data_IF_525024220935
#
_entry.id   IF_525024220935
#
_cell.length_a   1.000
_cell.length_b   1.000
_cell.length_c   1.000
_cell.angle_alpha   90.00
_cell.angle_beta   90.00
_cell.angle_gamma   90.00
#
_symmetry.space_group_name_H-M   'P 1'
#
loop_
_entity.id
_entity.type
_entity.pdbx_description
1 polymer ?
#
# COMPACT_ATOMS: atom_id res chain seq x y z
N UNK A 1 -5.17 -14.39 30.65
CA UNK A 1 -3.44 -14.46 30.84
C UNK A 1 -3.25 -15.71 29.74
N UNK A 2 -2.42 -15.06 28.42
CA UNK A 2 -2.72 -16.32 27.60
C UNK A 2 -1.02 -17.15 27.61
N UNK A 3 -1.45 -17.94 27.99
CA UNK A 3 0.15 -19.22 27.94
C UNK A 3 0.39 -19.15 26.80
N UNK A 4 -0.44 -18.85 25.43
CA UNK A 4 0.41 -18.95 23.99
C UNK A 4 1.71 -17.58 24.14
N UNK A 5 1.17 -16.30 24.56
CA UNK A 5 2.12 -15.34 24.30
C UNK A 5 3.78 -16.11 24.63
N UNK A 6 3.85 -16.90 26.07
CA UNK A 6 4.99 -16.94 26.78
C UNK A 6 5.73 -18.12 25.79
N UNK A 7 5.22 -19.02 25.37
CA UNK A 7 5.17 -20.18 24.42
C UNK A 7 5.82 -19.47 23.45
N UNK A 8 5.41 -18.65 22.34
CA UNK A 8 5.85 -17.56 21.26
C UNK A 8 7.49 -16.89 21.72
N UNK A 9 7.29 -16.66 22.27
CA UNK A 9 8.64 -15.30 22.91
C UNK A 9 9.68 -16.43 23.15
N UNK A 10 9.15 -17.52 23.03
CA UNK A 10 10.68 -18.67 23.88
C UNK A 10 11.13 -19.57 22.73
N UNK A 11 9.78 -19.87 22.20
CA UNK A 11 10.74 -20.50 20.49
C UNK A 11 11.35 -19.70 19.63
N UNK A 12 11.52 -18.24 20.02
CA UNK A 12 11.61 -16.86 19.41
C UNK A 12 12.44 -16.73 18.69
N UNK A 13 13.08 -17.69 17.46
CA UNK A 13 14.14 -17.20 16.36
C UNK A 13 13.27 -17.56 15.19
N UNK A 14 11.79 -18.33 15.52
CA UNK A 14 11.19 -19.27 13.88
C UNK A 14 10.32 -17.76 13.21
N UNK A 15 9.61 -17.27 14.09
CA UNK A 15 8.19 -16.16 13.97
C UNK A 15 8.41 -15.14 13.51
N UNK A 16 9.44 -14.24 14.69
CA UNK A 16 9.98 -13.00 14.77
C UNK A 16 11.25 -12.82 14.94
N UNK A 17 11.55 -12.30 13.49
CA UNK A 17 12.71 -11.79 12.98
C UNK A 17 13.26 -10.74 13.50
N UNK A 18 12.37 -9.96 14.15
CA UNK A 18 12.60 -8.21 14.85
C UNK A 18 12.44 -6.83 13.72
N UNK A 19 12.26 -7.40 12.48
CA UNK A 19 12.33 -6.33 11.64
C UNK A 19 10.99 -5.42 11.96
N UNK A 20 9.78 -5.78 12.28
CA UNK A 20 8.47 -5.53 12.27
C UNK A 20 8.37 -4.97 13.95
N UNK A 21 9.48 -4.42 14.85
CA UNK A 21 9.08 -4.13 16.31
C UNK A 21 8.12 -3.09 16.78
N UNK A 22 7.97 -2.19 15.21
CA UNK A 22 7.18 -0.81 15.69
C UNK A 22 6.09 -0.90 14.45
N UNK A 23 4.77 -0.53 15.42
CA UNK A 23 3.87 -0.05 13.90
C UNK A 23 3.67 1.46 14.24
N UNK A 24 2.58 2.07 13.15
CA UNK A 24 1.80 3.26 13.82
C UNK A 24 0.35 2.79 13.25
N UNK A 25 0.05 2.81 14.45
CA UNK A 25 -1.79 2.89 14.75
C UNK A 25 -2.28 4.54 14.02
N UNK A 26 -3.20 4.40 12.84
CA UNK A 26 -3.69 5.84 12.24
C UNK A 26 -5.25 5.24 13.00
N UNK A 27 -5.90 6.78 13.25
CA UNK A 27 -7.24 6.57 13.36
C UNK A 27 -7.81 7.64 12.82
N UNK A 28 -8.91 7.36 11.92
CA UNK A 28 -9.85 7.56 10.91
C UNK A 28 -10.68 9.08 11.85
N UNK A 29 -10.79 9.02 13.05
CA UNK A 29 -11.62 10.19 13.48
C UNK A 29 -10.51 11.34 13.94
N UNK A 30 -9.34 11.20 13.42
CA UNK A 30 -7.77 12.02 13.59
C UNK A 30 -7.54 12.87 12.39
N UNK A 31 -8.22 12.29 11.27
CA UNK A 31 -8.32 12.67 10.21
C UNK A 31 -6.48 12.32 9.73
N UNK A 32 -5.84 11.25 10.15
CA UNK A 32 -4.21 10.75 10.19
C UNK A 32 -3.92 10.45 8.47
N UNK A 33 -2.59 11.22 8.53
CA UNK A 33 -2.01 11.09 7.18
C UNK A 33 -0.43 11.65 6.79
N UNK A 34 0.27 10.41 6.82
CA UNK A 34 2.38 10.54 6.24
C UNK A 34 1.82 11.20 4.66
N UNK A 35 2.18 12.76 4.68
CA UNK A 35 2.66 13.28 3.57
C UNK A 35 4.03 13.65 3.81
N UNK A 36 4.63 13.67 2.06
CA UNK A 36 5.58 14.01 1.84
C UNK A 36 5.37 15.05 0.09
N UNK A 37 6.17 16.22 0.21
CA UNK A 37 5.94 16.74 -0.87
C UNK A 37 7.07 16.55 -1.89
N UNK A 38 6.77 15.78 -2.99
CA UNK A 38 7.31 14.98 -4.15
C UNK A 38 8.58 15.97 -4.78
N UNK A 39 9.60 15.62 -5.04
CA UNK A 39 10.50 15.83 -6.14
C UNK A 39 10.46 15.44 -7.47
N UNK A 40 10.96 16.08 -8.41
CA UNK A 40 10.76 15.09 -9.80
C UNK A 40 11.78 13.34 -9.45
N UNK A 41 10.59 12.47 -9.95
CA UNK A 41 11.05 10.89 -9.34
C UNK A 41 11.74 10.58 -10.54
N UNK A 42 12.59 9.38 -10.05
CA UNK A 42 13.16 8.23 -11.28
C UNK A 42 11.94 8.00 -11.90
N UNK A 43 10.81 7.50 -12.01
CA UNK A 43 10.40 7.23 -12.92
C UNK A 43 8.33 7.33 -12.67
N UNK A 44 7.32 7.88 -13.48
CA UNK A 44 6.33 7.90 -13.59
C UNK A 44 5.54 6.51 -13.73
N UNK A 45 6.31 6.07 -14.20
CA UNK A 45 6.26 4.47 -15.48
C UNK A 45 6.58 3.10 -14.50
N UNK A 46 7.15 3.18 -12.70
CA UNK A 46 8.00 2.40 -12.56
C UNK A 46 7.95 2.05 -11.43
N UNK A 47 7.36 2.19 -10.14
CA UNK A 47 7.63 1.74 -8.95
C UNK A 47 6.97 0.53 -8.25
N UNK A 48 7.46 0.73 -6.68
CA UNK A 48 6.79 -0.34 -5.95
C UNK A 48 6.37 0.22 -4.65
N UNK A 49 4.99 -0.05 -4.28
CA UNK A 49 4.65 0.01 -3.01
C UNK A 49 4.67 -1.60 -2.33
N UNK A 50 5.07 -1.83 -0.86
CA UNK A 50 5.28 -2.13 -0.04
C UNK A 50 4.78 -1.82 1.71
N UNK A 51 4.10 -2.25 1.88
CA UNK A 51 3.41 -2.44 3.43
C UNK A 51 2.64 -3.32 4.43
N UNK A 52 3.56 -3.33 5.39
CA UNK A 52 2.37 -4.42 6.65
C UNK A 52 1.33 -3.93 7.07
N UNK A 53 0.25 -4.42 6.57
CA UNK A 53 -1.44 -3.29 7.36
C UNK A 53 -1.90 -4.45 8.34
N UNK A 54 -2.44 -4.05 9.80
CA UNK A 54 -3.67 -5.23 10.45
C UNK A 54 -4.83 -4.16 10.35
N UNK A 55 -5.60 -4.19 10.12
CA UNK A 55 -7.13 -3.40 10.12
C UNK A 55 -7.39 -3.47 11.63
N UNK A 56 -8.01 -2.20 11.68
CA UNK A 56 -8.46 -1.78 13.17
C UNK A 56 -9.85 -2.62 12.79
N UNK A 57 -10.59 -2.36 11.97
CA UNK A 57 -11.94 -3.04 11.76
C UNK A 57 -12.51 -3.20 10.25
N UNK A 58 -13.66 -3.74 10.57
CA UNK A 58 -14.39 -3.36 9.19
C UNK A 58 -14.99 -2.22 8.71
N UNK A 59 -14.76 -1.60 7.89
CA UNK A 59 -15.37 -0.30 7.73
C UNK A 59 -16.10 -0.18 6.57
N UNK A 60 -16.89 0.90 6.44
CA UNK A 60 -18.13 0.68 4.90
C UNK A 60 -17.05 2.04 4.06
N UNK A 61 -15.83 2.70 4.30
CA UNK A 61 -14.91 3.51 3.67
C UNK A 61 -13.88 3.09 3.18
N UNK A 62 -13.25 3.52 1.94
CA UNK A 62 -12.38 3.75 1.30
C UNK A 62 -11.12 4.31 2.17
N UNK A 63 -9.98 3.20 2.17
CA UNK A 63 -8.61 3.83 3.00
C UNK A 63 -7.61 3.72 2.36
N UNK A 64 -7.09 4.60 1.77
CA UNK A 64 -5.26 4.75 1.15
C UNK A 64 -4.34 4.50 1.67
N UNK A 65 -3.56 3.63 1.27
CA UNK A 65 -1.96 3.12 1.58
C UNK A 65 -0.92 3.96 1.10
N UNK A 66 -1.36 4.49 -0.34
CA UNK A 66 -0.59 5.45 -1.08
C UNK A 66 -1.48 6.08 -1.88
N UNK A 67 -1.52 7.78 -2.09
CA UNK A 67 -2.76 8.25 -3.06
C UNK A 67 -1.57 9.80 -2.91
N UNK A 68 -2.41 9.78 -4.44
CA UNK A 68 -1.54 11.35 -4.95
C UNK A 68 -3.08 12.20 -5.81
N UNK A 69 -3.26 13.25 -5.78
CA UNK A 69 -4.15 13.97 -6.12
C UNK A 69 -3.31 15.39 -6.77
N UNK A 70 -2.53 16.00 -7.76
CA UNK A 70 -1.93 16.82 -8.04
C UNK A 70 -2.61 17.98 -8.02
N UNK A 71 -3.92 18.11 -7.78
CA UNK A 71 -4.60 19.64 -7.75
C UNK A 71 -5.38 19.34 -6.55
N UNK A 72 -5.17 18.82 -5.60
CA UNK A 72 -6.43 18.47 -4.64
C UNK A 72 -7.90 18.34 -4.74
N UNK A 73 -7.99 17.75 -5.81
CA UNK A 73 -9.88 17.22 -6.48
C UNK A 73 -9.40 15.65 -6.87
N UNK A 74 -9.91 15.58 -8.01
CA UNK A 74 -10.60 14.28 -8.41
C UNK A 74 -9.62 14.28 -9.55
N UNK A 75 -8.94 15.11 -9.93
CA UNK A 75 -8.28 15.10 -11.68
C UNK A 75 -7.06 14.79 -11.84
N UNK A 76 -6.60 13.58 -11.64
CA UNK A 76 -5.42 12.69 -11.76
C UNK A 76 -5.45 12.06 -10.70
N UNK A 77 -6.05 11.32 -9.98
CA UNK A 77 -5.91 11.31 -8.58
C UNK A 77 -6.02 9.47 -8.79
N UNK A 78 -4.53 9.37 -8.43
CA UNK A 78 -4.20 7.47 -7.78
C UNK A 78 -4.29 7.52 -6.32
N UNK A 79 -4.81 6.50 -6.86
CA UNK A 79 -5.40 5.72 -5.20
C UNK A 79 -4.88 4.42 -5.05
N UNK A 80 -4.46 3.68 -4.21
CA UNK A 80 -3.99 2.54 -3.59
C UNK A 80 -4.74 2.03 -2.77
N UNK A 81 -5.16 1.60 -2.21
CA UNK A 81 -5.71 0.85 -0.44
C UNK A 81 -7.08 0.26 -0.44
N UNK A 82 -7.13 -0.29 0.75
CA UNK A 82 -8.75 -1.11 0.57
C UNK A 82 -9.73 -0.02 0.36
N UNK A 83 -10.62 -0.47 -0.32
CA UNK A 83 -12.14 -0.87 -0.89
C UNK A 83 -12.95 -1.24 -0.24
N UNK A 84 -13.77 -0.63 0.44
CA UNK A 84 -14.88 -0.92 1.47
C UNK A 84 -16.04 -0.20 1.05
N UNK A 85 -16.73 0.93 -0.14
CA UNK A 85 -17.62 1.47 0.30
C UNK A 85 -18.86 1.19 -0.20
N UNK A 86 -19.16 -0.45 -0.64
CA UNK A 86 -20.49 -0.90 -1.01
C UNK A 86 -20.37 -2.21 -0.63
N UNK A 87 -19.57 -2.53 0.22
CA UNK A 87 -19.77 -4.58 0.64
C UNK A 87 -19.51 -4.17 2.26
N UNK A 88 -20.43 -4.81 2.56
CA UNK A 88 -20.49 -5.35 3.66
C UNK A 88 -19.57 -6.68 4.41
N UNK A 89 -19.18 -6.77 3.27
CA UNK A 89 -18.17 -8.33 3.45
C UNK A 89 -16.71 -8.64 3.21
N UNK A 90 -16.40 -7.23 3.53
CA UNK A 90 -14.84 -6.59 3.87
C UNK A 90 -14.08 -6.66 2.59
N UNK A 91 -13.21 -5.37 2.49
CA UNK A 91 -12.28 -4.68 1.80
C UNK A 91 -11.80 -5.74 0.60
N UNK A 92 -11.62 -4.94 -0.20
CA UNK A 92 -10.50 -5.85 -1.53
C UNK A 92 -9.58 -4.78 -1.29
N UNK A 93 -8.42 -4.87 -2.00
CA UNK A 93 -6.99 -4.57 -2.49
C UNK A 93 -7.44 -3.62 -3.53
N UNK A 94 -7.60 -2.40 -3.79
CA UNK A 94 -7.82 -1.67 -5.42
C UNK A 94 -6.45 -0.43 -5.16
N UNK A 95 -6.20 -0.84 -6.96
CA UNK A 95 -5.51 0.42 -7.51
C UNK A 95 -6.23 1.21 -8.47
N UNK A 96 -6.62 2.84 -8.34
CA UNK A 96 -7.15 3.39 -9.22
C UNK A 96 -6.47 4.40 -9.72
N UNK A 97 -6.88 5.19 -10.83
CA UNK A 97 -6.52 6.34 -11.65
C UNK A 97 -7.57 7.03 -12.28
N UNK A 98 -8.06 8.31 -11.37
CA UNK A 98 -9.20 8.94 -11.89
C UNK A 98 -8.63 10.21 -12.99
N UNK A 99 -9.37 10.45 -13.64
CA UNK A 99 -9.33 11.77 -14.83
C UNK A 99 -9.59 12.99 -14.43
N UNK A 100 -11.00 12.92 -13.38
CA UNK A 100 -12.03 13.80 -13.11
C UNK A 100 -13.06 13.07 -14.09
N UNK A 101 -13.62 12.51 -15.12
CA UNK A 101 -14.57 12.12 -16.27
C UNK A 101 -14.68 10.59 -15.87
N UNK A 102 -13.78 9.62 -15.40
CA UNK A 102 -13.94 8.52 -15.44
C UNK A 102 -12.35 8.27 -14.90
N UNK A 103 -12.21 6.94 -15.35
CA UNK A 103 -11.58 6.07 -14.70
C UNK A 103 -10.52 6.03 -15.93
N UNK A 104 -8.79 5.81 -15.21
CA UNK A 104 -7.88 5.81 -16.92
C UNK A 104 -7.91 4.60 -16.48
N UNK A 105 -7.57 3.66 -15.66
CA UNK A 105 -7.37 2.78 -15.35
C UNK A 105 -7.92 2.01 -13.55
N UNK A 106 -8.09 0.78 -13.34
CA UNK A 106 -8.76 0.16 -12.22
C UNK A 106 -8.78 -1.83 -11.97
N UNK A 107 -7.78 -1.36 -11.22
CA UNK A 107 -7.83 -3.04 -11.24
C UNK A 107 -7.71 -3.13 -9.10
N UNK A 108 -8.69 -4.05 -8.90
CA UNK A 108 -9.58 -4.25 -7.81
C UNK A 108 -8.98 -5.93 -7.71
N UNK A 109 -8.88 -6.29 -6.62
CA UNK A 109 -9.23 -8.17 -6.14
C UNK A 109 -10.42 -8.37 -5.64
N UNK A 110 -10.43 -9.69 -6.25
CA UNK A 110 -11.53 -10.33 -5.38
C UNK A 110 -11.39 -11.29 -3.70
N UNK A 111 -10.14 -11.14 -3.57
CA UNK A 111 -9.90 -11.45 -2.00
C UNK A 111 -10.66 -10.55 -0.89
N UNK A 112 -10.77 -10.51 -0.13
CA UNK A 112 -11.18 -9.92 0.99
C UNK A 112 -10.49 -9.93 2.04
N UNK A 113 -10.14 -9.01 2.62
CA UNK A 113 -9.12 -8.61 3.78
C UNK A 113 -9.72 -8.72 4.98
N UNK A 114 -11.04 -9.88 5.44
CA UNK A 114 -11.74 -9.91 6.80
C UNK A 114 -11.13 -10.09 7.74
N UNK A 115 -10.43 -10.23 8.27
CA UNK A 115 -9.49 -10.75 9.40
C UNK A 115 -8.71 -9.75 10.05
N UNK A 116 -8.87 -9.22 11.20
CA UNK A 116 -8.43 -8.06 11.64
C UNK A 116 -7.94 -8.82 12.72
N UNK A 117 -7.62 -8.96 12.98
CA UNK A 117 -6.55 -10.16 14.07
C UNK A 117 -5.02 -10.16 13.23
N UNK A 118 -5.42 -10.42 11.77
CA UNK A 118 -3.93 -10.87 10.95
C UNK A 118 -3.30 -9.47 10.50
N UNK A 119 -1.88 -9.53 10.48
CA UNK A 119 -0.87 -8.79 9.69
C UNK A 119 -1.26 -9.24 8.26
N UNK A 120 -1.44 -8.08 7.32
CA UNK A 120 -1.29 -8.11 5.68
C UNK A 120 -0.16 -7.66 4.97
N UNK A 121 0.50 -8.26 4.29
CA UNK A 121 2.04 -8.08 3.65
C UNK A 121 0.97 -7.20 2.35
N UNK A 122 0.98 -6.48 1.95
CA UNK A 122 0.13 -5.66 0.72
C UNK A 122 1.73 -5.14 -0.11
N UNK A 123 2.04 -5.71 -1.84
CA UNK A 123 2.92 -5.44 -2.57
C UNK A 123 1.98 -4.99 -3.76
N UNK A 124 2.44 -3.76 -3.94
CA UNK A 124 1.45 -2.93 -5.51
C UNK A 124 2.91 -2.62 -6.23
N UNK A 125 3.15 -3.53 -7.16
CA UNK A 125 3.98 -3.47 -8.49
C UNK A 125 3.41 -2.73 -9.72
N UNK A 126 3.91 -1.65 -9.89
CA UNK A 126 4.04 -1.06 -10.94
C UNK A 126 4.95 -0.65 -12.49
N UNK A 127 4.65 -1.20 -13.21
CA UNK A 127 5.78 -1.34 -14.91
C UNK A 127 4.79 -0.66 -15.83
N UNK A 128 3.98 0.46 -16.22
CA UNK A 128 3.65 0.45 -17.58
C UNK A 128 4.34 0.59 -18.85
N UNK A 129 5.36 0.40 -18.83
CA UNK A 129 6.23 -0.25 -19.95
C UNK A 129 6.02 -1.58 -20.45
N UNK A 130 5.60 -2.46 -19.48
CA UNK A 130 4.98 -3.86 -20.06
C UNK A 130 4.53 -3.71 -21.26
N UNK A 131 4.62 -4.88 -22.65
CA UNK A 131 3.81 -4.85 -23.78
C UNK A 131 2.35 -6.01 -23.18
N UNK A 132 2.93 -6.85 -22.18
CA UNK A 132 1.08 -7.11 -21.73
C UNK A 132 0.77 -6.07 -20.84
N UNK A 133 -0.68 -6.04 -20.62
CA UNK A 133 -1.36 -5.11 -19.77
C UNK A 133 -1.68 -5.86 -18.61
N UNK A 134 -2.23 -6.94 -18.17
CA UNK A 134 -1.74 -7.70 -17.05
C UNK A 134 -0.15 -7.62 -16.27
N UNK A 135 0.76 -7.35 -17.16
CA UNK A 135 1.90 -7.05 -16.02
C UNK A 135 2.19 -5.83 -15.78
N UNK A 136 1.62 -5.08 -16.80
CA UNK A 136 1.56 -3.46 -16.04
C UNK A 136 1.41 -3.08 -14.33
N UNK A 137 0.34 -3.71 -13.92
CA UNK A 137 0.08 -3.89 -12.54
C UNK A 137 -0.09 -4.89 -11.88
N UNK A 138 0.41 -5.18 -10.66
CA UNK A 138 0.33 -6.60 -10.07
C UNK A 138 0.08 -6.24 -9.13
N UNK A 139 -0.76 -6.71 -7.81
CA UNK A 139 -1.05 -6.98 -6.07
C UNK A 139 -0.91 -8.36 -5.70
N UNK A 140 -0.31 -8.43 -4.86
CA UNK A 140 0.74 -9.56 -4.02
C UNK A 140 -0.28 -9.48 -2.60
N UNK A 141 -0.97 -10.31 -2.24
CA UNK A 141 -1.10 -10.28 -1.00
C UNK A 141 -0.28 -11.11 -0.45
N UNK A 142 0.47 -11.37 1.25
CA UNK A 142 1.53 -11.95 1.84
C UNK A 142 2.05 -12.92 0.70
N UNK A 143 3.10 -12.50 -0.13
CA UNK A 143 3.73 -12.83 -1.10
C UNK A 143 3.16 -13.51 -2.38
N UNK A 144 1.60 -13.58 -2.30
CA UNK A 144 1.15 -14.49 -3.38
C UNK A 144 0.62 -13.45 -4.24
N UNK A 145 0.69 -13.66 -5.76
CA UNK A 145 0.26 -12.68 -6.57
C UNK A 145 -1.26 -12.96 -6.97
N UNK A 146 -2.28 -11.45 -6.69
CA UNK A 146 -3.44 -11.95 -6.74
C UNK A 146 -4.01 -11.77 -8.30
N UNK A 147 -4.60 -13.17 -9.27
CA UNK A 147 -5.23 -13.27 -10.41
C UNK A 147 -6.52 -12.82 -10.85
N UNK A 148 -7.52 -13.49 -9.84
CA UNK A 148 -8.95 -12.98 -9.64
C UNK A 148 -8.87 -11.73 -8.98
N UNK A 149 -9.40 -11.32 -10.32
CA UNK A 149 -9.78 -9.56 -10.33
C UNK A 149 -11.54 -9.40 -10.50
N UNK A 150 -11.92 -8.53 -9.52
CA UNK A 150 -13.06 -7.55 -9.70
C UNK A 150 -13.41 -6.91 -10.90
N UNK A 151 -11.84 -5.86 -10.41
CA UNK A 151 -11.77 -5.16 -11.72
C UNK A 151 -10.43 -5.05 -12.25
N UNK A 152 -10.23 -5.23 -13.91
CA UNK A 152 -9.02 -5.37 -14.57
C UNK A 152 -8.93 -5.12 -15.66
N UNK A 153 -9.30 -3.20 -15.45
CA UNK A 153 -9.02 -2.67 -16.40
C UNK A 153 -7.43 -1.60 -16.05
N UNK A 154 -6.60 -2.25 -16.97
CA UNK A 154 -5.19 -1.50 -17.02
C UNK A 154 -4.88 -0.19 -17.73
N UNK A 155 -3.57 0.53 -17.30
CA UNK A 155 -3.52 1.38 -17.73
C UNK A 155 -2.72 1.05 -19.23
N UNK A 156 -2.98 2.26 -20.57
CA UNK A 156 -1.85 1.96 -21.54
C UNK A 156 -0.76 1.57 -21.89
N UNK A 157 0.12 1.10 -22.14
CA UNK A 157 1.41 1.11 -22.17
C UNK A 157 2.04 2.34 -22.18
N UNK A 158 2.92 2.51 -21.35
CA UNK A 158 3.83 3.74 -20.93
C UNK A 158 2.85 5.13 -20.55
N UNK A 159 2.01 4.39 -19.78
CA UNK A 159 1.30 5.85 -18.93
C UNK A 159 2.21 6.18 -18.16
N UNK A 160 1.81 7.45 -17.71
CA UNK A 160 2.60 8.36 -17.25
C UNK A 160 1.60 8.85 -15.69
N UNK A 161 1.64 7.62 -14.36
CA UNK A 161 1.46 8.33 -13.49
C UNK A 161 1.02 9.37 -12.89
N UNK A 162 -0.09 9.88 -12.05
CA UNK A 162 0.24 11.06 -11.15
C UNK A 162 1.63 10.99 -10.14
N UNK A 163 1.76 10.33 -9.94
CA UNK A 163 2.97 9.61 -9.23
C UNK A 163 4.66 10.34 -9.61
N UNK A 164 5.61 10.59 -8.48
CA UNK A 164 6.46 11.21 -9.12
C UNK A 164 6.66 12.08 -9.80
N UNK A 165 5.90 13.29 -9.56
CA UNK A 165 5.93 14.42 -10.44
C UNK A 165 5.94 15.66 -9.08
N UNK A 166 7.38 16.23 -9.53
CA UNK A 166 7.23 17.58 -8.67
C UNK A 166 6.51 18.28 -7.81
N UNK A 167 6.16 18.63 -6.82
CA UNK A 167 5.74 19.65 -6.36
C UNK A 167 4.24 19.15 -5.93
N UNK A 168 4.19 17.59 -5.97
CA UNK A 168 2.94 16.89 -6.14
C UNK A 168 3.10 16.30 -4.36
N UNK A 169 1.94 16.58 -3.91
CA UNK A 169 1.56 15.67 -1.99
C UNK A 169 1.77 14.17 -2.18
N UNK A 170 2.62 13.42 -2.04
CA UNK A 170 2.56 12.13 -1.99
C UNK A 170 1.75 11.92 -0.40
N UNK A 171 0.71 11.19 0.00
CA UNK A 171 -0.14 10.40 1.19
C UNK A 171 0.43 9.42 1.13
N UNK A 172 1.00 8.38 2.28
CA UNK A 172 1.35 7.18 2.59
C UNK A 172 0.31 7.09 4.02
N UNK A 173 -0.27 6.05 3.78
CA UNK A 173 -1.38 5.69 5.12
C UNK A 173 -1.86 6.56 5.39
N UNK A 174 -3.09 7.06 4.80
CA UNK A 174 -4.00 7.70 4.64
C UNK A 174 -3.88 9.54 4.15
N UNK A 175 -4.63 10.31 4.50
CA UNK A 175 -4.88 12.22 3.60
C UNK A 175 -5.38 12.22 3.16
N UNK A 176 -5.72 13.16 2.42
CA UNK A 176 -6.58 14.11 1.91
C UNK A 176 -6.63 14.20 0.46
N UNK A 177 -6.03 12.87 -0.12
CA UNK A 177 -6.65 12.70 -1.30
C UNK A 177 -7.88 12.46 -1.58
N UNK A 178 -8.34 13.64 -2.55
CA UNK A 178 -9.86 13.63 -3.00
C UNK A 178 -9.95 12.24 -3.60
N UNK A 179 -11.22 11.62 -2.65
CA UNK A 179 -11.61 10.71 -3.77
C UNK A 179 -12.43 10.79 -5.34
N UNK A 180 -12.77 9.99 -5.58
CA UNK A 180 -13.54 10.03 -6.79
C UNK A 180 -15.21 10.26 -6.50
N UNK A 181 -15.77 11.36 -6.05
CA UNK A 181 -16.80 11.47 -5.35
C UNK A 181 -16.70 12.60 -4.19
N UNK A 182 -15.61 13.35 -4.03
CA UNK A 182 -15.30 14.30 -3.15
C UNK A 182 -15.69 14.27 -1.51
N UNK A 183 -14.15 13.43 -1.02
CA UNK A 183 -14.10 13.35 0.34
C UNK A 183 -12.82 13.09 0.82
N UNK A 184 -12.54 12.94 2.57
CA UNK A 184 -11.02 12.96 2.35
C UNK A 184 -11.07 10.90 2.57
N UNK A 185 -10.20 10.30 2.50
CA UNK A 185 -9.87 8.97 2.74
C UNK A 185 -9.05 8.92 3.52
N UNK A 186 -8.95 8.40 4.84
CA UNK A 186 -8.57 8.35 6.07
C UNK A 186 -8.21 7.12 6.22
N UNK A 187 -6.93 6.49 6.68
CA UNK A 187 -6.42 5.35 7.31
C UNK A 187 -6.95 5.49 8.45
N UNK A 188 -7.22 3.86 8.68
CA UNK A 188 -8.08 3.20 9.89
C UNK A 188 -7.33 2.26 10.58
N UNK A 189 -5.96 1.72 10.38
CA UNK A 189 -5.68 0.35 10.30
C UNK A 189 -3.65 0.71 11.16
N UNK A 190 -3.20 -0.02 11.20
CA UNK A 190 -1.97 -0.32 12.01
C UNK A 190 -1.24 -0.65 10.52
N UNK A 191 -0.17 0.06 10.58
CA UNK A 191 0.53 -0.26 9.42
C UNK A 191 2.66 0.01 10.08
N UNK A 192 3.29 -1.14 9.29
CA UNK A 192 4.76 -1.01 9.20
C UNK A 192 5.44 -1.34 8.11
N UNK A 193 6.68 -1.06 8.08
CA UNK A 193 7.36 -1.60 7.17
C UNK A 193 7.12 -1.35 5.69
N UNK A 194 6.72 0.52 5.80
CA UNK A 194 6.08 1.09 4.68
C UNK A 194 7.51 1.16 3.30
N UNK A 195 7.94 0.51 2.28
CA UNK A 195 8.87 0.74 1.91
C UNK A 195 8.09 1.34 0.23
N UNK A 196 8.39 2.34 0.46
CA UNK A 196 8.73 3.25 -1.71
C UNK A 196 9.54 3.00 -2.55
N UNK A 197 9.61 2.54 -3.67
CA UNK A 197 10.34 2.02 -3.85
C UNK A 197 10.22 3.17 -5.92
N UNK A 198 10.82 4.35 -5.94
CA UNK A 198 10.79 4.76 -6.51
C UNK A 198 11.86 4.30 -8.27
N UNK A 199 11.52 4.06 -9.28
CA UNK A 199 12.25 3.73 -10.38
C UNK A 199 12.40 2.06 -10.59
N UNK A 200 11.80 1.05 -9.74
CA UNK A 200 12.16 -0.53 -9.64
C UNK A 200 10.91 -1.05 -9.79
N UNK A 201 10.86 -1.98 -10.55
CA UNK A 201 9.37 -3.01 -10.39
C UNK A 201 9.71 -3.86 -9.67
N UNK A 202 9.78 -3.77 -7.92
CA UNK A 202 10.33 -5.41 -7.16
C UNK A 202 9.23 -6.13 -7.33
N UNK A 203 9.44 -7.69 -6.87
CA UNK A 203 8.71 -8.33 -6.35
C UNK A 203 8.64 -8.55 -4.59
N UNK A 204 7.50 -9.30 -4.47
CA UNK A 204 7.06 -9.39 -2.96
C UNK A 204 8.47 -10.20 -2.62
N UNK A 205 9.16 -10.71 -2.97
CA UNK A 205 10.49 -11.34 -2.50
C UNK A 205 11.94 -10.44 -1.87
N UNK A 206 11.55 -9.31 -2.50
CA UNK A 206 12.19 -8.13 -2.09
C UNK A 206 11.51 -7.49 -0.93
N UNK A 207 10.78 -7.97 0.21
CA UNK A 207 10.18 -7.35 0.91
C UNK A 207 9.87 -8.17 2.47
N UNK A 208 9.92 -9.75 1.74
CA UNK A 208 9.15 -10.54 2.95
C UNK A 208 9.84 -12.20 1.93
N UNK A 209 9.61 -13.23 3.15
CA UNK A 209 10.06 -14.26 2.81
C UNK A 209 8.69 -15.62 3.05
N UNK A 210 8.74 -16.66 3.08
CA UNK A 210 8.47 -18.03 3.28
C UNK A 210 9.55 -18.36 4.65
N UNK A 211 8.66 -18.87 5.22
CA UNK A 211 9.55 -19.53 6.63
C UNK A 211 9.10 -20.60 7.18
N UNK A 212 8.93 -21.51 7.45
CA UNK A 212 7.96 -22.53 7.63
C UNK A 212 6.64 -22.15 7.14
N UNK A 213 6.28 -22.12 6.07
CA UNK A 213 5.18 -22.28 5.41
C UNK A 213 4.64 -20.74 5.87
N UNK A 214 5.14 -19.68 6.22
CA UNK A 214 4.60 -18.36 7.08
C UNK A 214 5.60 -17.13 6.22
N UNK A 215 4.62 -16.64 6.12
CA UNK A 215 5.02 -14.90 5.00
C UNK A 215 5.50 -13.94 6.34
N UNK A 216 7.11 -13.91 5.94
CA UNK A 216 7.71 -12.72 7.66
C UNK A 216 8.62 -11.78 6.24
N UNK A 217 8.25 -10.65 7.17
CA UNK A 217 9.17 -9.41 6.88
C UNK A 217 10.58 -9.63 7.02
N UNK A 218 11.10 -9.03 5.67
CA UNK A 218 12.96 -8.85 5.56
C UNK A 218 13.15 -7.72 5.74
N UNK A 219 14.88 -8.18 5.81
CA UNK A 219 15.16 -6.66 6.19
C UNK A 219 15.62 -5.78 4.54
N UNK A 220 15.23 -4.89 4.53
CA UNK A 220 14.56 -3.96 3.19
C UNK A 220 15.71 -2.59 3.13
N UNK A 221 16.95 -2.72 3.89
CA UNK A 221 17.90 -1.60 4.17
C UNK A 221 19.00 -1.51 3.12
N UNK A 222 19.03 -2.76 2.48
CA UNK A 222 19.79 -2.78 1.09
C UNK A 222 19.27 -1.91 0.00
N UNK A 223 17.88 -1.89 -0.06
CA UNK A 223 17.20 -1.22 -1.22
C UNK A 223 17.36 0.12 -1.76
N UNK A 224 17.72 0.08 -3.17
CA UNK A 224 18.07 1.59 -3.81
C UNK A 224 16.52 1.63 -3.66
N UNK A 225 16.28 2.99 -3.13
CA UNK A 225 14.67 3.59 -2.88
C UNK A 225 14.52 4.58 -4.08
N UNK A 226 15.32 5.27 -4.93
CA UNK A 226 15.42 6.16 -6.44
C UNK A 226 14.85 7.14 -5.90
N UNK A 227 14.16 8.82 -6.20
CA UNK A 227 14.43 10.21 -5.69
C UNK A 227 13.24 10.45 -4.48
N UNK A 228 11.75 9.77 -4.82
CA UNK A 228 10.86 10.22 -3.90
C UNK A 228 10.94 8.73 -3.23
N UNK A 229 11.69 8.08 -3.25
CA UNK A 229 11.54 6.84 -2.62
C UNK A 229 11.54 6.85 -1.02
N UNK A 230 10.75 5.76 0.12
CA UNK A 230 11.39 5.97 1.30
C UNK A 230 10.87 4.84 1.92
N UNK A 231 11.42 4.46 3.13
CA UNK A 231 11.21 3.41 4.34
C UNK A 231 10.93 4.07 5.46
N UNK A 232 9.42 3.47 5.93
CA UNK A 232 9.16 4.34 6.97
C UNK A 232 8.81 2.96 7.94
N UNK A 233 9.80 2.55 9.01
CA UNK A 233 10.25 1.29 9.93
C UNK A 233 9.09 1.45 11.49
N UNK A 234 9.07 3.26 11.68
CA UNK A 234 8.43 3.72 13.26
C UNK A 234 9.10 3.03 14.03
N UNK A 235 10.67 3.15 14.06
CA UNK A 235 11.25 2.60 15.33
C UNK A 235 11.06 3.64 16.39
N UNK A 236 11.39 4.77 15.97
CA UNK A 236 11.43 5.93 17.17
C UNK A 236 10.21 6.26 17.28
N UNK A 237 9.89 6.86 18.75
CA UNK A 237 8.58 7.49 19.15
C UNK A 237 9.33 9.10 18.89
N UNK A 238 8.53 9.72 18.00
CA UNK A 238 8.48 10.96 17.57
C UNK A 238 8.24 11.88 18.69
N UNK A 239 8.89 12.50 18.88
CA UNK A 239 8.29 14.07 19.58
C UNK A 239 7.67 14.52 17.80
N UNK A 240 5.95 14.91 17.95
CA UNK A 240 5.75 15.29 17.09
C UNK A 240 5.85 16.79 17.18
#
# INVERSE_FOLDING_TARGET
MSLLQNTMAKSGGDFYNGITASSLRANHGDSPGLKRTGVTGTSRRIFTHSSWVKRNGIFTQTENLLSVSPNNNDTNAFQYGFRDKDDTDGPNVQLSHYNGSGFDFRVETTAKLRDVSSWYHLVLRVDTTQGTDSNRIRIYINGVLQTALAQNTYPSQNFDTSLNVANTIHYMAGGAAANAGGGNVYFDSYVTEINYVDGLSLGPDSFGEFKNDVWIPIDTSALTFGNNGTRLQFKNSGTG
#
